data_IF_209226177087
#
_entry.id   IF_209226177087
#
_cell.length_a   1.000
_cell.length_b   1.000
_cell.length_c   1.000
_cell.angle_alpha   90.00
_cell.angle_beta   90.00
_cell.angle_gamma   90.00
#
_symmetry.space_group_name_H-M   'P 1'
#
loop_
_entity.id
_entity.type
_entity.pdbx_description
1 polymer ?
#
# COMPACT_ATOMS: atom_id res chain seq x y z
N UNK A 1 -8.36 -4.45 -23.87
CA UNK A 1 -7.31 -5.22 -23.33
C UNK A 1 -6.94 -6.25 -22.30
N UNK A 2 -6.73 -7.27 -22.81
CA UNK A 2 -6.78 -8.19 -21.70
C UNK A 2 -5.54 -8.30 -20.31
N UNK A 3 -6.53 -7.77 -19.08
CA UNK A 3 -5.48 -7.60 -18.31
C UNK A 3 -4.47 -9.11 -18.08
N UNK A 4 -5.23 -9.94 -18.48
CA UNK A 4 -4.28 -11.75 -17.87
C UNK A 4 -3.15 -11.82 -18.78
N UNK A 5 -2.90 -10.52 -19.86
CA UNK A 5 -1.87 -10.53 -21.32
C UNK A 5 -0.57 -9.75 -20.27
N UNK A 6 -1.46 -8.71 -19.74
CA UNK A 6 -0.24 -7.97 -19.01
C UNK A 6 0.38 -8.19 -18.03
N UNK A 7 -0.47 -9.07 -16.84
CA UNK A 7 0.62 -9.65 -15.85
C UNK A 7 1.17 -10.70 -15.72
N UNK A 8 1.11 -11.71 -17.14
CA UNK A 8 1.75 -12.60 -17.67
C UNK A 8 3.21 -12.06 -18.06
N UNK A 9 3.02 -11.21 -19.14
CA UNK A 9 4.23 -10.29 -19.43
C UNK A 9 5.13 -9.88 -17.90
N UNK A 10 4.59 -8.95 -17.60
CA UNK A 10 5.30 -8.27 -16.06
C UNK A 10 5.56 -9.55 -15.43
N UNK A 11 5.18 -11.08 -14.92
CA UNK A 11 5.91 -12.03 -14.65
C UNK A 11 7.35 -12.42 -14.74
N UNK A 12 6.62 -12.43 -16.49
CA UNK A 12 7.67 -13.21 -17.29
C UNK A 12 8.86 -12.58 -17.18
N UNK A 13 9.19 -10.99 -17.47
CA UNK A 13 9.96 -10.36 -17.40
C UNK A 13 10.59 -10.24 -16.48
N UNK A 14 10.09 -10.27 -15.53
CA UNK A 14 10.47 -10.19 -13.93
C UNK A 14 11.32 -12.25 -13.52
N UNK A 15 11.50 -13.21 -14.56
CA UNK A 15 11.41 -14.16 -14.26
C UNK A 15 10.81 -15.35 -13.04
N UNK A 16 9.62 -14.68 -13.11
CA UNK A 16 8.72 -15.86 -12.47
C UNK A 16 7.93 -16.06 -13.56
N UNK A 17 7.64 -17.19 -12.78
CA UNK A 17 6.27 -18.72 -13.21
C UNK A 17 4.93 -17.50 -13.39
N UNK A 18 4.16 -17.32 -14.33
CA UNK A 18 2.63 -17.41 -14.75
C UNK A 18 1.92 -18.58 -13.95
N UNK A 19 1.15 -17.96 -12.80
CA UNK A 19 0.55 -18.91 -12.18
C UNK A 19 -0.73 -18.16 -11.83
N UNK A 20 -1.97 -18.89 -11.70
CA UNK A 20 -3.30 -18.55 -11.73
C UNK A 20 -3.28 -17.68 -9.98
N UNK A 21 -2.44 -17.66 -9.16
CA UNK A 21 -2.82 -17.21 -7.52
C UNK A 21 -1.78 -15.88 -8.09
N UNK A 22 -0.64 -16.41 -8.74
CA UNK A 22 -0.31 -14.67 -8.54
C UNK A 22 -0.98 -13.72 -9.42
N UNK A 23 -1.76 -14.20 -10.95
CA UNK A 23 -2.43 -13.15 -11.48
C UNK A 23 -3.78 -12.81 -10.74
N UNK A 24 -4.20 -13.53 -9.85
CA UNK A 24 -5.52 -13.18 -8.86
C UNK A 24 -5.04 -12.09 -8.05
N UNK A 25 -3.83 -12.39 -7.55
CA UNK A 25 -2.94 -11.31 -6.70
C UNK A 25 -2.61 -9.84 -6.78
N UNK A 26 -2.54 -10.31 -8.39
CA UNK A 26 -2.18 -8.98 -8.77
C UNK A 26 -3.41 -8.21 -9.60
N UNK A 27 -4.48 -9.12 -9.79
CA UNK A 27 -5.79 -8.07 -9.93
C UNK A 27 -6.33 -7.93 -8.80
N UNK A 28 -6.27 -8.09 -7.19
CA UNK A 28 -6.86 -7.95 -6.18
C UNK A 28 -6.35 -6.55 -5.93
N UNK A 29 -4.68 -5.99 -6.57
CA UNK A 29 -4.27 -4.95 -6.29
C UNK A 29 -4.33 -4.14 -7.27
N UNK A 30 -4.74 -4.21 -8.20
CA UNK A 30 -5.17 -2.99 -9.32
C UNK A 30 -6.96 -3.05 -9.15
N UNK A 31 -7.31 -3.30 -8.61
CA UNK A 31 -8.64 -2.85 -8.39
C UNK A 31 -8.64 -1.86 -7.01
N UNK A 32 -7.53 -1.85 -6.08
CA UNK A 32 -7.51 -1.33 -4.93
C UNK A 32 -7.05 -0.18 -5.05
N UNK A 33 -7.83 1.08 -5.03
CA UNK A 33 -7.01 2.26 -4.72
C UNK A 33 -6.53 2.39 -3.56
N UNK A 34 -6.01 1.81 -2.49
CA UNK A 34 -5.34 1.82 -1.04
C UNK A 34 -4.62 0.29 -0.97
N UNK A 35 -3.43 0.24 -0.14
CA UNK A 35 -2.73 -0.74 0.33
C UNK A 35 -3.60 -1.46 1.04
N UNK A 36 -3.32 -2.89 0.90
CA UNK A 36 -3.77 -4.34 1.25
C UNK A 36 -2.72 -5.03 2.21
N UNK A 37 -3.93 -5.36 3.39
CA UNK A 37 -2.89 -6.51 4.19
C UNK A 37 -2.77 -7.84 3.34
N UNK A 38 -2.57 -8.97 4.05
CA UNK A 38 -2.66 -10.10 3.48
C UNK A 38 -3.69 -10.87 3.59
N UNK A 39 -4.09 -10.66 4.71
CA UNK A 39 -5.75 -11.15 5.02
C UNK A 39 -7.07 -10.27 4.43
N UNK A 40 -6.58 -8.98 4.36
CA UNK A 40 -7.56 -8.23 3.12
C UNK A 40 -7.75 -8.89 1.75
N UNK A 41 -5.81 -9.40 1.18
CA UNK A 41 -6.09 -10.08 0.02
C UNK A 41 -6.90 -10.76 0.06
N UNK A 42 -6.50 -12.30 1.08
CA UNK A 42 -7.14 -13.08 1.14
C UNK A 42 -8.81 -13.19 1.27
N UNK A 43 -9.47 -12.47 2.12
CA UNK A 43 -10.69 -12.18 2.27
C UNK A 43 -11.24 -11.71 0.57
N UNK A 44 -10.69 -11.23 -0.16
CA UNK A 44 -11.30 -10.74 -1.63
C UNK A 44 -10.83 -12.25 -2.08
N UNK A 45 -10.09 -12.64 -2.35
CA UNK A 45 -9.87 -13.97 -2.85
C UNK A 45 -11.14 -15.17 -3.00
N UNK A 46 -11.09 -15.09 -1.44
CA UNK A 46 -12.03 -15.89 -1.10
C UNK A 46 -13.62 -15.87 -1.53
N UNK A 47 -14.19 -14.39 -1.09
CA UNK A 47 -15.05 -14.12 -2.13
C UNK A 47 -15.35 -13.79 -3.78
N UNK A 48 -14.15 -14.71 -4.62
CA UNK A 48 -14.18 -14.50 -5.50
C UNK A 48 -14.13 -16.17 -6.20
N UNK A 49 -14.19 -17.08 -5.12
CA UNK A 49 -13.82 -18.33 -5.31
C UNK A 49 -13.10 -18.85 -5.49
N UNK A 50 -11.71 -18.14 -5.06
CA UNK A 50 -10.29 -18.34 -5.41
C UNK A 50 -10.11 -19.59 -4.41
N UNK A 51 -9.96 -20.92 -4.35
CA UNK A 51 -9.24 -21.77 -3.41
C UNK A 51 -7.60 -21.33 -3.32
N UNK A 52 -7.39 -21.05 -2.25
CA UNK A 52 -5.95 -20.55 -1.65
C UNK A 52 -6.00 -20.41 -0.06
N UNK A 53 -4.92 -20.51 0.29
CA UNK A 53 -4.65 -20.24 1.81
C UNK A 53 -3.54 -19.28 2.35
N UNK A 54 -3.91 -18.64 3.33
CA UNK A 54 -2.74 -17.27 4.09
C UNK A 54 -1.12 -17.77 3.21
N UNK A 55 -0.73 -18.97 3.62
CA UNK A 55 0.14 -19.22 3.48
C UNK A 55 0.89 -19.20 2.14
N UNK A 56 0.19 -19.44 1.35
CA UNK A 56 0.36 -19.26 -0.04
C UNK A 56 0.49 -18.18 -0.41
N UNK A 57 -0.77 -16.99 -0.13
CA UNK A 57 -0.48 -15.60 -0.05
C UNK A 57 0.60 -14.80 0.46
N UNK A 58 1.18 -15.24 1.90
CA UNK A 58 2.43 -14.32 2.18
C UNK A 58 3.40 -15.00 1.49
N UNK A 59 4.10 -16.02 0.91
CA UNK A 59 4.83 -16.43 0.24
C UNK A 59 4.65 -16.04 -1.53
N UNK A 60 3.66 -15.77 -1.94
CA UNK A 60 3.55 -14.96 -3.30
C UNK A 60 4.07 -13.52 -2.91
N UNK A 61 3.18 -12.69 -1.92
CA UNK A 61 3.78 -11.22 -1.73
C UNK A 61 4.88 -11.24 -1.67
N UNK A 62 5.78 -11.90 -0.88
CA UNK A 62 7.24 -12.17 -0.75
C UNK A 62 8.03 -12.00 -1.66
N UNK A 63 7.62 -12.87 -2.41
CA UNK A 63 8.49 -13.21 -4.18
C UNK A 63 8.02 -12.12 -4.66
N UNK A 64 7.04 -11.46 -4.96
CA UNK A 64 6.98 -10.20 -5.69
C UNK A 64 7.25 -8.87 -4.81
N UNK A 65 7.36 -8.80 -3.68
CA UNK A 65 8.17 -7.77 -2.70
C UNK A 65 9.93 -8.05 -3.49
N UNK A 66 10.21 -8.77 -3.22
CA UNK A 66 12.08 -8.73 -3.39
C UNK A 66 11.80 -8.96 -5.02
N UNK A 67 11.23 -9.46 -5.88
CA UNK A 67 11.01 -8.82 -7.40
C UNK A 67 10.81 -6.99 -7.89
N UNK A 68 10.39 -6.38 -6.07
CA UNK A 68 10.12 -5.36 -6.48
C UNK A 68 8.88 -4.68 -7.49
N UNK A 69 7.80 -5.99 -7.63
CA UNK A 69 6.54 -5.42 -8.20
C UNK A 69 5.29 -4.97 -7.57
N UNK A 70 5.42 -5.37 -5.56
CA UNK A 70 4.60 -4.78 -4.96
C UNK A 70 5.89 -3.89 -4.05
N UNK A 71 5.60 -3.07 -3.36
CA UNK A 71 6.01 -2.38 -2.40
C UNK A 71 5.15 -3.24 -0.74
N UNK A 72 6.13 -3.40 0.36
CA UNK A 72 6.17 -3.60 1.53
C UNK A 72 5.55 -2.20 2.38
N UNK A 73 4.53 -1.95 2.84
CA UNK A 73 4.63 -0.78 3.61
C UNK A 73 4.56 -1.16 5.33
N UNK A 74 5.32 -0.62 6.18
CA UNK A 74 4.87 -0.79 7.71
C UNK A 74 4.89 0.30 8.28
N UNK A 75 3.68 0.42 8.87
CA UNK A 75 3.24 1.58 9.69
C UNK A 75 3.87 1.58 11.35
N UNK A 76 4.23 2.66 11.50
CA UNK A 76 5.19 2.16 12.87
C UNK A 76 3.84 2.06 13.88
N UNK A 77 4.44 1.70 15.08
CA UNK A 77 3.25 1.29 16.13
C UNK A 77 1.95 -0.12 15.50
N UNK A 78 2.04 -0.75 14.48
CA UNK A 78 1.55 -1.62 13.91
C UNK A 78 2.05 -2.66 13.46
N UNK A 79 2.06 -3.88 13.74
CA UNK A 79 2.59 -5.10 13.42
C UNK A 79 2.15 -5.35 11.58
N UNK A 80 1.36 -5.07 11.12
CA UNK A 80 0.87 -5.29 10.38
C UNK A 80 1.15 -4.78 9.06
N UNK A 81 2.12 -5.37 7.94
CA UNK A 81 2.68 -4.96 6.77
C UNK A 81 1.28 -4.60 5.83
N UNK A 82 1.43 -3.94 4.89
CA UNK A 82 0.66 -3.59 3.65
C UNK A 82 1.65 -3.49 3.10
N UNK A 83 0.85 -3.77 1.45
CA UNK A 83 1.47 -4.07 0.26
C UNK A 83 0.42 -3.32 -0.72
N UNK A 84 0.84 -2.83 -1.33
CA UNK A 84 0.41 -2.34 -3.11
C UNK A 84 1.43 -2.68 -4.40
N UNK A 85 0.87 -2.19 -5.27
CA UNK A 85 1.46 -2.35 -6.61
C UNK A 85 2.73 -1.35 -6.24
N UNK A 86 4.19 -1.81 -7.09
CA UNK A 86 4.81 -0.92 -7.05
C UNK A 86 4.61 0.08 -8.62
N UNK A 87 4.11 1.11 -8.77
CA UNK A 87 3.91 2.11 -10.27
C UNK A 87 4.86 2.98 -9.91
N UNK A 88 5.51 3.29 -11.15
CA UNK A 88 6.44 4.11 -11.76
C UNK A 88 6.03 5.76 -11.26
N UNK A 89 4.41 5.82 -10.64
CA UNK A 89 3.49 6.59 -10.48
C UNK A 89 4.54 7.09 -8.80
N UNK A 90 4.83 8.35 -8.43
CA UNK A 90 5.22 8.18 -7.10
C UNK A 90 3.80 8.76 -6.27
N UNK A 91 3.97 7.58 -5.41
CA UNK A 91 2.18 7.78 -4.12
C UNK A 91 3.34 7.79 -2.57
N UNK A 92 2.46 9.03 -2.40
CA UNK A 92 2.91 9.27 -1.49
C UNK A 92 1.44 8.93 -0.28
N UNK A 93 1.68 8.59 1.31
CA UNK A 93 0.77 7.93 2.44
C UNK A 93 0.40 9.05 3.24
N UNK A 94 -0.86 9.66 3.67
CA UNK A 94 -0.92 10.00 4.40
C UNK A 94 -2.07 8.64 5.48
N UNK A 95 -1.07 9.07 6.61
CA UNK A 95 -1.46 8.02 7.56
C UNK A 95 -2.61 8.55 9.36
N UNK A 96 -3.56 7.89 9.26
CA UNK A 96 -4.39 8.41 10.45
C UNK A 96 -3.56 6.85 11.70
N UNK A 97 -3.33 8.10 12.63
CA UNK A 97 -2.37 7.38 13.90
C UNK A 97 -3.50 6.71 14.81
N UNK A 98 -4.79 6.89 14.81
CA UNK A 98 -6.17 6.38 15.35
C UNK A 98 -6.31 5.41 14.64
N UNK A 99 -7.49 5.41 13.49
CA UNK A 99 -7.51 4.24 12.81
C UNK A 99 -6.61 3.48 12.13
N UNK A 100 -5.60 3.76 11.85
CA UNK A 100 -4.61 3.06 10.88
C UNK A 100 -4.66 3.32 9.41
N UNK A 101 -5.89 4.10 9.08
CA UNK A 101 -6.04 4.20 7.59
C UNK A 101 -5.49 4.90 6.65
N UNK A 102 -4.97 4.67 5.59
CA UNK A 102 -4.46 5.13 4.92
C UNK A 102 -4.65 5.97 3.43
N UNK A 103 -4.61 7.28 3.17
CA UNK A 103 -4.98 7.86 2.27
C UNK A 103 -3.82 7.95 1.31
N UNK A 104 -3.87 7.91 0.06
CA UNK A 104 -2.69 8.05 -1.15
C UNK A 104 -2.68 9.74 -1.26
N UNK A 105 -1.87 10.29 -1.76
CA UNK A 105 -1.55 11.53 -2.08
C UNK A 105 -0.98 11.40 -3.31
N UNK A 106 -1.72 11.96 -4.70
CA UNK A 106 -0.99 11.48 -5.72
C UNK A 106 0.39 12.83 -6.44
N UNK A 107 -0.23 13.91 -5.32
CA UNK A 107 0.72 14.97 -5.55
C UNK A 107 1.89 15.26 -5.22
N UNK A 108 3.16 15.40 -5.57
CA UNK A 108 4.64 15.39 -5.27
C UNK A 108 4.55 16.58 -4.68
N UNK A 109 5.18 17.30 -3.44
CA UNK A 109 5.59 18.46 -3.08
C UNK A 109 7.19 18.32 -2.95
N UNK A 110 7.70 17.36 -3.74
CA UNK A 110 9.33 17.23 -3.71
C UNK A 110 9.96 17.26 -5.32
N UNK A 111 9.15 17.32 -5.98
CA UNK A 111 9.67 17.53 -7.32
C UNK A 111 10.53 18.23 -7.38
N UNK A 112 10.23 19.81 -7.21
CA UNK A 112 10.83 21.09 -7.44
C UNK A 112 11.71 21.09 -6.73
N UNK A 113 12.01 20.44 -5.32
CA UNK A 113 13.01 20.71 -4.50
C UNK A 113 14.17 19.53 -4.58
N UNK A 114 13.76 18.25 -5.20
CA UNK A 114 14.61 17.91 -5.84
C UNK A 114 15.71 18.26 -6.65
N UNK A 115 14.98 19.01 -8.05
CA UNK A 115 15.97 19.72 -8.82
C UNK A 115 16.58 20.66 -8.26
N UNK A 116 16.37 21.59 -7.37
CA UNK A 116 17.45 22.36 -6.59
C UNK A 116 18.22 21.54 -5.34
N UNK A 117 18.18 19.95 -4.98
CA UNK A 117 19.00 19.71 -4.11
C UNK A 117 20.01 19.10 -5.89
N UNK A 118 19.88 18.67 -6.59
CA UNK A 118 20.64 18.26 -7.51
C UNK A 118 21.85 19.25 -7.84
N UNK A 119 21.17 20.39 -8.72
CA UNK A 119 22.12 21.73 -9.08
C UNK A 119 22.84 22.37 -7.75
N UNK A 120 22.52 22.08 -6.53
CA UNK A 120 23.20 22.54 -5.86
C UNK A 120 24.07 21.85 -4.44
N UNK A 121 24.21 20.83 -4.78
CA UNK A 121 24.74 19.52 -3.83
C UNK A 121 25.61 18.89 -4.77
N UNK A 122 25.25 18.24 -6.32
CA UNK A 122 25.62 17.58 -7.16
C UNK A 122 25.51 16.45 -7.09
N UNK A 123 24.31 15.86 -6.34
CA UNK A 123 23.68 14.13 -6.01
C UNK A 123 22.89 13.94 -7.10
N UNK A 124 22.69 12.43 -7.75
CA UNK A 124 21.95 12.09 -8.50
C UNK A 124 20.71 11.85 -7.44
N UNK A 125 19.91 12.10 -7.30
CA UNK A 125 18.47 11.43 -6.83
C UNK A 125 17.75 10.26 -6.76
N UNK A 126 17.70 8.99 -6.61
CA UNK A 126 17.09 8.30 -7.14
C UNK A 126 15.68 8.21 -6.76
N UNK A 127 15.40 8.56 -5.54
CA UNK A 127 13.51 8.71 -5.26
C UNK A 127 13.63 8.92 -3.63
N UNK A 128 12.60 9.38 -3.44
CA UNK A 128 12.30 9.81 -1.82
C UNK A 128 11.06 8.60 -1.37
N UNK A 129 11.63 8.96 -0.18
CA UNK A 129 9.69 8.49 0.58
C UNK A 129 9.08 9.53 1.40
N UNK A 130 7.89 9.81 1.35
CA UNK A 130 7.09 10.81 2.41
C UNK A 130 5.94 9.77 2.89
N UNK A 131 5.75 9.88 3.97
CA UNK A 131 4.27 9.56 5.03
C UNK A 131 4.28 10.92 5.98
N UNK A 132 2.92 11.58 5.79
CA UNK A 132 2.38 12.41 6.40
C UNK A 132 1.79 11.53 7.74
N UNK A 133 1.88 11.54 8.88
CA UNK A 133 1.03 11.05 10.11
C UNK A 133 0.10 12.35 10.52
N UNK A 134 -1.35 11.77 11.06
CA UNK A 134 -2.11 12.65 11.38
C UNK A 134 -3.46 11.92 12.04
N UNK A 135 -4.47 13.22 12.05
CA UNK A 135 -5.88 12.12 12.48
C UNK A 135 -6.97 12.57 11.88
N UNK A 136 -7.66 11.69 10.95
CA UNK A 136 -8.65 11.87 10.19
C UNK A 136 -10.02 11.86 10.62
N UNK A 137 -10.46 13.50 9.45
CA UNK A 137 -11.68 13.81 10.25
C UNK A 137 -12.96 13.00 10.83
N UNK A 138 -13.10 11.66 10.64
CA UNK A 138 -14.00 10.47 11.46
C UNK A 138 -13.23 10.43 12.68
N UNK A 139 -11.84 10.35 12.82
CA UNK A 139 -11.50 10.31 14.11
C UNK A 139 -11.49 11.60 15.18
N UNK A 140 -11.39 12.83 14.48
CA UNK A 140 -11.67 13.99 14.88
C UNK A 140 -13.08 14.03 15.47
N UNK A 141 -14.13 13.76 14.64
CA UNK A 141 -15.52 14.20 14.94
C UNK A 141 -15.65 13.08 16.04
N UNK A 142 -15.28 12.02 16.10
CA UNK A 142 -15.27 10.94 17.27
C UNK A 142 -14.70 10.88 18.67
N UNK A 143 -13.58 12.02 18.53
CA UNK A 143 -13.05 12.47 19.74
C UNK A 143 -14.07 14.01 20.23
N UNK A 144 -14.09 14.92 19.15
CA UNK A 144 -15.39 15.79 19.35
C UNK A 144 -16.35 15.35 20.48
N UNK A 145 -16.95 13.89 19.72
CA UNK A 145 -18.73 14.13 20.48
C UNK A 145 -18.30 13.58 21.74
N UNK A 146 -17.12 12.87 21.86
CA UNK A 146 -16.70 12.01 23.65
C UNK A 146 -16.32 13.73 24.48
N UNK A 147 -15.93 14.66 24.11
CA UNK A 147 -15.59 15.84 25.02
C UNK A 147 -17.22 16.55 25.24
N UNK A 148 -18.01 16.56 24.11
CA UNK A 148 -19.13 17.07 23.95
C UNK A 148 -19.82 16.10 24.97
N UNK A 149 -20.50 15.34 25.09
CA UNK A 149 -20.92 13.94 26.23
C UNK A 149 -20.75 13.58 27.63
N UNK A 150 -19.83 14.25 27.70
CA UNK A 150 -19.04 14.53 29.14
C UNK A 150 -19.01 12.98 29.82
N UNK A 151 -18.99 11.93 29.30
CA UNK A 151 -18.63 10.73 30.07
C UNK A 151 -17.39 10.42 30.26
N UNK A 152 -16.88 10.76 31.67
CA UNK A 152 -15.80 10.77 32.51
C UNK A 152 -15.59 9.07 32.35
N UNK A 153 -14.61 8.14 31.58
CA UNK A 153 -14.79 6.87 32.05
C UNK A 153 -13.88 6.91 33.24
N UNK A 154 -14.18 6.21 34.12
CA UNK A 154 -13.40 6.06 35.25
C UNK A 154 -11.41 5.20 35.00
N UNK A 155 -10.29 5.40 35.67
CA UNK A 155 -9.33 4.91 34.84
C UNK A 155 -9.40 3.50 35.53
#
# INVERSE_FOLDING_TARGET
MNEISTHREILKDNGLKNTKHRNSILSVFEKSDQPLTADQIYAELVSQNTAINLSTIYRILKTLSEKELIIKITIEGDNKALFELNSDEHRHHLVCIECKEITMVDECPFEEYEKKLKEKMGFTILGHKLEIYGVCNRCKEKADVKNKTGIDQPR
#
